data_IF_531695218394
#
_entry.id   IF_531695218394
#
_cell.length_a   1.000
_cell.length_b   1.000
_cell.length_c   1.000
_cell.angle_alpha   90.00
_cell.angle_beta   90.00
_cell.angle_gamma   90.00
#
_symmetry.space_group_name_H-M   'P 1'
#
loop_
_entity.id
_entity.type
_entity.pdbx_description
1 polymer ?
#
# COMPACT_ATOMS: atom_id res chain seq x y z
N UNK A 1 -69.18 -18.72 -61.94
CA UNK A 1 -67.79 -17.96 -61.68
C UNK A 1 -67.18 -17.33 -60.60
N UNK A 2 -65.91 -17.38 -60.04
CA UNK A 2 -65.25 -17.29 -58.71
C UNK A 2 -66.29 -16.31 -57.91
N UNK A 3 -65.81 -17.80 -56.38
CA UNK A 3 -65.20 -17.27 -55.15
C UNK A 3 -65.84 -16.21 -54.43
N UNK A 4 -65.88 -16.39 -52.79
CA UNK A 4 -66.03 -17.50 -51.55
C UNK A 4 -66.18 -17.36 -50.52
N UNK A 5 -66.61 -18.45 -50.14
CA UNK A 5 -66.90 -18.95 -48.52
C UNK A 5 -66.24 -18.25 -47.48
N UNK A 6 -66.96 -18.00 -46.34
CA UNK A 6 -68.19 -18.48 -45.29
C UNK A 6 -67.99 -17.60 -44.40
N UNK A 7 -69.89 -17.89 -44.11
CA UNK A 7 -70.16 -18.55 -42.75
C UNK A 7 -69.42 -18.55 -41.72
N UNK A 8 -69.91 -18.75 -40.31
CA UNK A 8 -71.14 -18.26 -39.33
C UNK A 8 -70.94 -18.37 -37.97
N UNK A 9 -71.38 -17.15 -37.00
CA UNK A 9 -72.21 -17.43 -35.84
C UNK A 9 -72.22 -18.08 -35.07
N UNK A 10 -71.97 -18.05 -33.60
CA UNK A 10 -72.18 -18.78 -32.61
C UNK A 10 -71.63 -18.79 -31.12
N UNK A 11 -72.16 -18.31 -29.99
CA UNK A 11 -71.98 -18.01 -29.02
C UNK A 11 -71.61 -19.07 -28.12
N UNK A 12 -70.92 -18.81 -27.08
CA UNK A 12 -70.43 -19.74 -25.61
C UNK A 12 -69.31 -19.07 -24.90
N UNK A 13 -70.24 -18.84 -23.82
CA UNK A 13 -69.11 -18.82 -22.53
C UNK A 13 -68.76 -19.95 -22.07
N UNK A 14 -67.17 -20.08 -22.32
CA UNK A 14 -66.78 -21.21 -21.07
C UNK A 14 -65.44 -20.52 -20.18
N UNK A 15 -65.98 -21.07 -18.74
CA UNK A 15 -64.93 -20.84 -17.77
C UNK A 15 -63.49 -21.16 -18.49
N UNK A 16 -62.56 -20.31 -18.12
CA UNK A 16 -60.97 -20.69 -18.41
C UNK A 16 -60.97 -21.07 -16.98
N UNK A 17 -60.49 -22.24 -16.18
CA UNK A 17 -59.59 -22.37 -15.67
C UNK A 17 -58.33 -23.00 -16.41
N UNK A 18 -56.71 -22.39 -16.36
CA UNK A 18 -55.91 -22.47 -16.75
C UNK A 18 -54.84 -21.23 -16.13
N UNK A 19 -53.81 -21.49 -15.68
CA UNK A 19 -53.00 -22.13 -15.20
C UNK A 19 -52.00 -21.27 -14.12
N UNK A 20 -51.13 -21.67 -12.88
CA UNK A 20 -50.37 -20.89 -12.36
C UNK A 20 -48.77 -20.79 -12.84
N UNK A 21 -48.57 -20.23 -13.74
CA UNK A 21 -47.54 -19.65 -14.34
C UNK A 21 -46.13 -19.73 -13.32
N UNK A 22 -45.54 -21.56 -13.17
CA UNK A 22 -44.49 -21.22 -12.46
C UNK A 22 -43.68 -20.15 -12.88
N UNK A 23 -43.37 -18.70 -11.76
CA UNK A 23 -42.31 -17.76 -12.34
C UNK A 23 -41.05 -18.41 -12.23
N UNK A 24 -40.12 -17.78 -13.21
CA UNK A 24 -38.57 -18.34 -13.06
C UNK A 24 -37.90 -18.24 -12.25
N UNK A 25 -37.37 -19.12 -11.50
CA UNK A 25 -36.44 -19.52 -10.41
C UNK A 25 -35.27 -18.53 -11.13
N UNK A 26 -35.16 -17.30 -10.49
CA UNK A 26 -34.11 -16.31 -10.35
C UNK A 26 -32.60 -17.28 -10.52
N UNK A 27 -31.90 -17.93 -11.04
CA UNK A 27 -31.06 -18.31 -10.78
C UNK A 27 -30.13 -17.73 -9.81
N UNK A 28 -29.74 -18.43 -8.86
CA UNK A 28 -28.64 -17.89 -7.83
C UNK A 28 -27.60 -17.47 -8.06
N UNK A 29 -27.21 -16.07 -7.91
CA UNK A 29 -25.97 -15.77 -8.34
C UNK A 29 -24.80 -16.67 -7.91
N UNK A 30 -23.77 -16.70 -8.83
CA UNK A 30 -22.23 -17.66 -8.23
C UNK A 30 -22.22 -17.49 -7.05
N UNK A 31 -21.95 -18.21 -6.40
CA UNK A 31 -20.97 -17.93 -4.94
C UNK A 31 -19.71 -17.80 -5.24
N UNK A 32 -19.44 -16.21 -4.41
CA UNK A 32 -17.78 -15.72 -4.11
C UNK A 32 -17.29 -17.07 -4.53
N UNK A 33 -15.34 -16.63 -4.62
CA UNK A 33 -14.40 -17.62 -5.01
C UNK A 33 -13.75 -17.39 -3.54
N UNK A 34 -14.22 -16.58 -2.35
CA UNK A 34 -13.99 -15.56 -1.61
C UNK A 34 -14.42 -15.69 -0.34
N UNK A 35 -14.23 -15.70 0.96
CA UNK A 35 -14.95 -15.66 1.73
C UNK A 35 -15.85 -14.47 2.46
N UNK A 36 -16.98 -14.43 2.83
CA UNK A 36 -17.98 -13.22 3.03
C UNK A 36 -18.55 -12.76 4.50
N UNK A 37 -18.80 -13.83 5.22
CA UNK A 37 -19.26 -13.97 6.63
C UNK A 37 -18.11 -13.90 7.19
N UNK A 38 -17.96 -12.83 8.07
CA UNK A 38 -16.84 -12.04 8.68
C UNK A 38 -17.09 -13.60 10.09
N UNK A 39 -15.75 -13.68 9.71
CA UNK A 39 -14.76 -14.66 11.20
C UNK A 39 -13.61 -14.23 11.41
N UNK A 40 -12.54 -13.30 12.32
CA UNK A 40 -11.45 -12.70 12.25
C UNK A 40 -10.91 -14.06 12.95
N UNK A 41 -11.73 -15.13 13.31
CA UNK A 41 -10.60 -15.99 13.82
C UNK A 41 -10.35 -16.76 12.65
N UNK A 42 -11.03 -17.37 11.41
CA UNK A 42 -10.88 -18.17 9.95
C UNK A 42 -9.30 -17.51 9.20
N UNK A 43 -8.18 -18.19 8.93
CA UNK A 43 -7.79 -17.78 8.25
C UNK A 43 -7.74 -17.81 7.01
N UNK A 44 -8.48 -18.26 6.09
CA UNK A 44 -9.21 -18.22 4.65
C UNK A 44 -9.76 -16.97 4.32
N UNK A 45 -10.81 -16.48 5.83
CA UNK A 45 -11.03 -14.83 5.71
C UNK A 45 -10.54 -13.42 5.69
N UNK A 46 -9.69 -14.20 6.62
CA UNK A 46 -8.22 -12.86 6.84
C UNK A 46 -7.84 -13.35 5.52
N UNK A 47 -7.14 -14.01 4.87
CA UNK A 47 -6.24 -13.72 3.31
C UNK A 47 -7.21 -13.01 2.18
N UNK A 48 -8.58 -14.11 2.44
CA UNK A 48 -9.76 -13.40 1.59
C UNK A 48 -9.86 -11.70 1.82
N UNK A 49 -9.95 -11.36 2.91
CA UNK A 49 -10.81 -10.24 2.98
C UNK A 49 -9.38 -8.78 3.03
N UNK A 50 -7.70 -9.66 3.67
CA UNK A 50 -6.61 -8.87 3.35
C UNK A 50 -6.43 -8.84 1.62
N UNK A 51 -6.90 -9.97 1.31
CA UNK A 51 -6.34 -9.78 -0.37
C UNK A 51 -7.39 -8.45 -0.98
N UNK A 52 -8.32 -8.32 -0.94
CA UNK A 52 -9.55 -7.33 -1.40
C UNK A 52 -9.32 -6.31 -0.90
N UNK A 53 -8.47 -5.92 0.13
CA UNK A 53 -7.82 -4.55 0.63
C UNK A 53 -7.11 -4.68 -0.22
N UNK A 54 -5.87 -4.96 -0.11
CA UNK A 54 -4.74 -5.31 -0.76
C UNK A 54 -4.67 -4.97 -1.86
N UNK A 55 -5.21 -5.42 -2.52
CA UNK A 55 -5.42 -5.55 -4.08
C UNK A 55 -6.84 -5.48 -4.82
N UNK A 56 -6.90 -6.34 -5.91
CA UNK A 56 -8.38 -6.92 -6.84
C UNK A 56 -8.01 -8.13 -6.69
N UNK A 57 -9.55 -8.99 -6.18
CA UNK A 57 -9.33 -10.06 -6.62
C UNK A 57 -9.94 -10.69 -8.18
N UNK A 58 -10.09 -9.96 -8.93
CA UNK A 58 -10.52 -9.66 -10.44
C UNK A 58 -8.69 -9.29 -11.21
N UNK A 59 -8.01 -10.58 -11.10
CA UNK A 59 -6.70 -10.41 -11.56
C UNK A 59 -6.61 -9.61 -12.80
N UNK A 60 -7.46 -9.64 -13.85
CA UNK A 60 -7.38 -8.92 -14.73
C UNK A 60 -7.25 -6.78 -14.13
N UNK A 61 -7.97 -6.67 -13.24
CA UNK A 61 -7.33 -5.18 -12.55
C UNK A 61 -6.25 -4.96 -12.09
N UNK A 62 -6.15 -3.62 -12.33
CA UNK A 62 -4.72 -3.29 -10.84
C UNK A 62 -5.66 -2.20 -10.02
N UNK A 63 -5.75 -2.13 -9.00
CA UNK A 63 -5.68 -1.01 -7.92
C UNK A 63 -4.86 -0.22 -7.55
N UNK A 64 -5.23 0.76 -7.70
CA UNK A 64 -4.35 2.03 -7.30
C UNK A 64 -4.61 2.67 -6.27
N UNK A 65 -3.58 2.83 -5.25
CA UNK A 65 -3.58 3.48 -4.03
C UNK A 65 -3.46 5.21 -4.08
N UNK A 66 -3.48 5.61 -3.28
CA UNK A 66 -2.81 6.80 -2.56
C UNK A 66 -2.05 7.27 -1.58
N UNK A 67 -0.86 8.03 -1.24
CA UNK A 67 -0.90 8.78 0.11
C UNK A 67 -0.20 9.83 0.57
N UNK A 68 -0.74 10.63 1.53
CA UNK A 68 -0.82 11.75 1.45
C UNK A 68 0.05 12.05 3.32
N UNK A 69 0.74 13.23 3.37
CA UNK A 69 0.92 13.06 4.71
C UNK A 69 2.07 14.19 4.87
N UNK A 70 2.43 14.61 5.96
CA UNK A 70 4.20 15.09 6.43
C UNK A 70 5.09 14.41 7.10
N UNK A 71 6.29 14.34 7.30
CA UNK A 71 7.73 13.88 7.53
C UNK A 71 8.09 15.15 8.54
N UNK A 72 7.96 14.15 9.80
CA UNK A 72 8.29 15.11 10.68
C UNK A 72 10.31 14.29 11.46
N UNK A 73 10.60 15.42 11.82
CA UNK A 73 12.50 15.10 12.31
C UNK A 73 11.92 15.35 13.76
N UNK A 74 12.65 14.50 14.42
CA UNK A 74 12.32 14.35 15.49
C UNK A 74 14.19 14.19 16.20
N UNK A 75 14.46 14.88 17.16
CA UNK A 75 15.57 15.40 17.91
C UNK A 75 15.35 15.39 19.07
N UNK A 76 16.38 15.35 20.52
CA UNK A 76 16.50 15.98 21.65
C UNK A 76 16.94 17.45 21.46
N UNK A 77 15.94 17.68 22.70
CA UNK A 77 16.38 19.38 23.13
C UNK A 77 15.64 20.22 22.13
N UNK A 78 15.08 19.92 20.84
CA UNK A 78 13.90 20.99 20.23
C UNK A 78 12.31 20.50 20.02
N UNK A 79 11.73 21.21 19.70
CA UNK A 79 10.42 20.69 19.20
C UNK A 79 10.26 19.41 17.75
N UNK A 80 9.58 18.94 17.89
CA UNK A 80 9.53 17.94 16.45
C UNK A 80 9.40 18.92 15.74
N UNK A 81 10.14 18.70 14.42
CA UNK A 81 9.87 19.57 12.81
C UNK A 81 9.66 19.18 11.91
N UNK A 82 8.01 19.82 11.37
CA UNK A 82 7.77 19.25 10.17
C UNK A 82 8.59 19.32 9.10
N UNK A 83 9.37 18.40 8.18
CA UNK A 83 10.50 18.73 6.82
C UNK A 83 9.94 18.65 5.76
N UNK A 84 8.58 18.16 5.38
CA UNK A 84 8.27 18.44 4.27
C UNK A 84 6.87 17.61 4.14
N UNK A 85 6.10 17.70 2.85
CA UNK A 85 5.10 17.37 2.58
C UNK A 85 5.37 15.98 2.24
N UNK A 86 4.44 14.71 2.06
CA UNK A 86 4.59 13.51 1.70
C UNK A 86 3.61 13.00 0.54
N UNK A 87 3.66 12.65 -0.65
CA UNK A 87 2.39 12.47 -1.63
C UNK A 87 3.24 11.29 -2.28
N UNK A 88 2.00 10.35 -2.98
CA UNK A 88 2.62 9.01 -3.71
C UNK A 88 1.31 8.56 -3.90
N UNK A 89 1.57 7.19 -4.93
CA UNK A 89 0.66 6.60 -5.06
C UNK A 89 1.04 5.07 -5.11
N UNK A 90 0.45 3.77 -4.89
CA UNK A 90 1.03 2.56 -5.32
C UNK A 90 0.36 1.85 -6.51
N UNK A 91 0.40 1.18 -7.47
CA UNK A 91 -0.61 0.24 -8.38
C UNK A 91 -0.21 -1.57 -7.98
N UNK A 92 -1.38 -1.72 -7.39
CA UNK A 92 -1.07 -3.29 -7.05
C UNK A 92 -2.15 -4.31 -7.89
N UNK A 93 -1.32 -5.37 -8.32
CA UNK A 93 -1.95 -6.41 -9.10
C UNK A 93 -2.09 -7.60 -8.53
N UNK A 94 -3.13 -8.52 -8.17
CA UNK A 94 -3.10 -9.98 -7.42
C UNK A 94 -2.94 -10.90 -8.69
N UNK A 95 -1.80 -12.32 -9.10
CA UNK A 95 -2.02 -13.40 -9.04
C UNK A 95 -2.59 -14.44 -8.40
N UNK A 96 -3.61 -15.50 -8.43
CA UNK A 96 -4.27 -16.36 -7.61
C UNK A 96 -2.97 -17.52 -8.13
N UNK A 97 -2.85 -18.32 -7.16
CA UNK A 97 -1.42 -19.71 -6.61
C UNK A 97 -2.30 -20.20 -6.89
N UNK A 98 -1.94 -21.80 -6.99
CA UNK A 98 -2.74 -22.88 -7.35
C UNK A 98 -2.82 -23.29 -5.77
N UNK A 99 -2.60 -23.19 -4.99
CA UNK A 99 -2.86 -23.36 -3.30
C UNK A 99 -4.01 -22.36 -2.96
N UNK A 100 -4.19 -21.26 -3.73
CA UNK A 100 -5.69 -20.47 -3.30
C UNK A 100 -5.14 -19.23 -2.56
N UNK A 101 -3.50 -19.21 -2.58
CA UNK A 101 -3.44 -17.91 -2.04
C UNK A 101 -2.84 -16.78 -3.22
N UNK A 102 -2.75 -15.93 -2.84
CA UNK A 102 -2.62 -14.20 -3.91
C UNK A 102 -0.93 -13.88 -4.01
N UNK A 103 -0.57 -13.70 -4.97
CA UNK A 103 0.92 -13.13 -5.31
C UNK A 103 0.42 -11.55 -5.41
N UNK A 104 0.99 -10.64 -4.37
CA UNK A 104 0.92 -9.38 -4.54
C UNK A 104 2.17 -8.80 -5.48
N UNK A 105 1.38 -8.22 -6.70
CA UNK A 105 2.74 -7.98 -7.35
C UNK A 105 2.34 -5.84 -6.83
N UNK A 106 3.52 -5.01 -6.79
CA UNK A 106 3.25 -3.86 -6.41
C UNK A 106 4.27 -3.15 -7.06
N UNK A 107 3.91 -1.81 -7.23
CA UNK A 107 5.16 -0.74 -7.32
C UNK A 107 4.47 0.55 -6.92
N UNK A 108 5.30 1.06 -5.83
CA UNK A 108 4.65 2.17 -5.42
C UNK A 108 5.96 3.48 -5.47
N UNK A 109 5.66 4.84 -5.64
CA UNK A 109 6.58 5.82 -5.66
C UNK A 109 5.59 7.13 -4.63
N UNK A 110 6.49 7.71 -3.81
CA UNK A 110 6.59 8.67 -3.02
C UNK A 110 7.27 9.71 -3.22
N UNK A 111 6.71 10.75 -3.56
CA UNK A 111 7.63 12.06 -3.79
C UNK A 111 7.29 12.85 -2.31
N UNK A 112 8.19 14.42 -1.97
CA UNK A 112 8.59 14.93 -1.47
C UNK A 112 8.42 16.58 -1.57
N UNK A 113 7.66 17.09 -1.08
CA UNK A 113 7.25 18.23 -1.18
C UNK A 113 7.38 19.46 -0.60
N UNK A 114 7.37 20.46 -0.52
CA UNK A 114 7.67 21.90 0.20
C UNK A 114 6.46 22.38 1.16
N UNK A 115 6.90 22.35 2.01
CA UNK A 115 5.99 22.48 2.91
C UNK A 115 5.01 23.97 2.74
N UNK A 116 5.76 24.80 2.26
CA UNK A 116 5.29 26.39 2.19
C UNK A 116 4.17 26.10 0.60
N UNK A 117 5.16 25.96 -0.04
CA UNK A 117 4.84 25.82 -1.76
C UNK A 117 3.61 24.92 -2.26
N UNK A 118 3.93 23.59 -1.84
CA UNK A 118 3.48 22.05 -2.09
C UNK A 118 3.97 21.72 -3.50
N UNK A 119 4.83 22.28 -3.64
CA UNK A 119 5.70 22.21 -5.11
C UNK A 119 6.48 20.55 -4.94
N UNK A 120 6.70 20.05 -5.59
CA UNK A 120 7.37 18.63 -5.60
C UNK A 120 8.86 19.07 -5.78
N UNK A 121 9.49 18.58 -4.63
CA UNK A 121 10.83 18.89 -4.21
C UNK A 121 11.80 18.37 -4.83
N UNK A 122 13.19 18.28 -5.95
CA UNK A 122 14.07 18.32 -6.63
C UNK A 122 15.19 18.68 -5.65
N UNK A 123 15.21 19.94 -4.81
CA UNK A 123 16.16 20.21 -4.14
C UNK A 123 15.45 20.57 -2.36
N UNK A 124 16.03 20.09 -1.50
CA UNK A 124 15.85 20.86 -0.51
C UNK A 124 16.96 21.36 1.00
N UNK A 125 16.47 22.16 1.52
CA UNK A 125 17.50 22.84 2.52
C UNK A 125 17.44 22.36 3.88
N UNK A 126 18.42 21.41 4.06
CA UNK A 126 18.50 20.58 5.12
C UNK A 126 18.09 21.87 6.34
N UNK A 127 17.10 21.69 7.18
CA UNK A 127 17.01 22.59 8.49
C UNK A 127 18.29 22.47 9.79
N UNK A 128 18.85 21.22 9.57
CA UNK A 128 19.81 20.52 10.23
C UNK A 128 21.36 20.72 10.31
N UNK A 129 22.01 20.87 8.77
CA UNK A 129 22.90 21.06 8.23
C UNK A 129 23.08 22.40 7.16
N UNK A 130 21.89 23.47 7.06
CA UNK A 130 21.62 24.46 6.64
C UNK A 130 22.27 24.20 5.03
N UNK A 131 22.08 23.20 4.59
CA UNK A 131 22.90 22.35 3.55
C UNK A 131 21.85 22.15 2.28
N UNK A 132 21.94 22.73 1.05
CA UNK A 132 21.35 22.17 -0.22
C UNK A 132 21.10 21.01 -0.78
N UNK A 133 20.53 19.99 -0.38
CA UNK A 133 20.80 18.55 -0.69
C UNK A 133 20.00 18.62 -2.41
N UNK A 134 20.09 17.38 -2.79
CA UNK A 134 19.02 16.69 -3.59
C UNK A 134 18.56 15.70 -3.25
N UNK A 135 17.07 15.87 -4.04
CA UNK A 135 15.76 14.88 -2.76
C UNK A 135 15.53 13.75 -3.80
N UNK A 136 15.63 12.48 -3.00
CA UNK A 136 15.29 11.18 -3.81
C UNK A 136 14.29 10.65 -3.38
N UNK A 137 13.42 10.32 -4.46
CA UNK A 137 12.01 10.11 -4.09
C UNK A 137 12.18 8.36 -3.63
N UNK A 138 11.23 8.09 -2.82
CA UNK A 138 10.64 6.11 -2.52
C UNK A 138 10.43 6.00 -3.79
N UNK A 139 10.93 4.86 -4.47
CA UNK A 139 10.32 4.24 -5.56
C UNK A 139 10.70 2.71 -5.76
N UNK A 140 9.96 1.81 -4.93
CA UNK A 140 9.95 0.27 -4.73
C UNK A 140 9.38 -0.48 -5.67
N UNK A 141 10.38 -1.17 -6.96
CA UNK A 141 10.13 -1.95 -8.49
C UNK A 141 11.01 -3.00 -7.76
N UNK A 142 9.84 -3.99 -7.24
CA UNK A 142 9.11 -4.52 -7.81
C UNK A 142 8.70 -4.58 -5.99
N UNK A 143 7.79 -4.22 -5.08
CA UNK A 143 7.66 -4.64 -3.65
C UNK A 143 6.73 -6.01 -3.79
N UNK A 144 6.71 -7.19 -3.72
CA UNK A 144 6.12 -8.07 -4.05
C UNK A 144 5.71 -9.00 -2.98
N UNK A 145 4.67 -9.55 -2.63
CA UNK A 145 4.93 -10.91 -1.56
C UNK A 145 3.52 -11.72 -1.44
N UNK A 146 3.56 -12.71 -0.56
CA UNK A 146 2.42 -13.87 -0.83
C UNK A 146 1.37 -13.80 0.35
N UNK A 147 -0.26 -13.15 -0.13
CA UNK A 147 -1.19 -13.42 0.86
C UNK A 147 -1.87 -14.86 0.84
N UNK A 148 -1.69 -15.73 2.09
CA UNK A 148 -2.04 -16.15 1.72
C UNK A 148 -2.66 -17.00 3.43
N UNK A 149 -2.99 -18.34 3.85
CA UNK A 149 -3.44 -18.48 5.05
C UNK A 149 -2.73 -18.60 5.67
N UNK A 150 -1.49 -18.57 5.85
CA UNK A 150 -0.41 -18.93 6.87
C UNK A 150 0.02 -17.16 6.75
N UNK A 151 0.46 -17.05 8.30
CA UNK A 151 1.22 -15.68 8.52
C UNK A 151 2.59 -15.90 8.08
N UNK A 152 3.15 -14.32 7.01
CA UNK A 152 4.18 -14.49 6.26
C UNK A 152 5.71 -15.03 7.05
N UNK A 153 6.49 -15.39 6.46
CA UNK A 153 7.82 -16.46 6.57
C UNK A 153 8.73 -14.64 7.08
N UNK A 154 9.85 -15.16 8.34
CA UNK A 154 10.76 -14.41 8.43
C UNK A 154 10.83 -13.45 6.86
N UNK A 155 11.54 -12.22 6.99
CA UNK A 155 12.37 -11.61 5.86
C UNK A 155 12.96 -12.52 5.89
N UNK A 156 13.81 -12.47 4.22
CA UNK A 156 14.78 -13.65 3.90
C UNK A 156 16.34 -12.53 3.86
N UNK A 157 16.33 -11.49 4.03
CA UNK A 157 16.93 -10.49 4.24
C UNK A 157 18.40 -10.70 2.64
N UNK A 158 18.12 -10.88 1.72
CA UNK A 158 18.49 -11.47 0.42
C UNK A 158 19.35 -13.06 0.81
N UNK A 159 18.65 -14.30 1.75
CA UNK A 159 19.45 -14.62 2.22
C UNK A 159 20.07 -14.85 3.66
N UNK A 160 20.27 -13.60 4.10
CA UNK A 160 20.73 -13.73 5.51
C UNK A 160 19.91 -14.06 6.45
N UNK A 161 18.58 -14.19 6.45
CA UNK A 161 17.94 -14.76 7.51
C UNK A 161 17.69 -16.16 6.83
N UNK A 162 17.70 -17.27 7.85
CA UNK A 162 17.20 -18.75 7.52
C UNK A 162 16.25 -19.36 8.72
N UNK A 163 15.94 -18.42 9.43
CA UNK A 163 15.02 -18.81 10.12
C UNK A 163 13.75 -19.40 9.86
N UNK A 164 13.31 -20.60 10.13
CA UNK A 164 11.98 -20.93 9.41
C UNK A 164 11.08 -22.10 10.74
N UNK A 165 10.45 -20.41 11.48
CA UNK A 165 9.94 -21.02 12.27
C UNK A 165 8.46 -21.93 11.58
N UNK A 166 7.56 -22.57 12.30
CA UNK A 166 6.73 -22.99 12.37
C UNK A 166 5.72 -22.78 11.91
N UNK A 167 4.80 -22.77 10.42
CA UNK A 167 4.10 -22.34 10.06
C UNK A 167 2.78 -22.11 11.00
N UNK A 168 2.35 -20.34 11.03
CA UNK A 168 1.11 -20.73 11.74
C UNK A 168 0.02 -19.91 11.29
N UNK A 169 -1.18 -19.86 10.89
CA UNK A 169 -2.23 -19.32 10.39
C UNK A 169 -2.13 -17.74 10.63
N UNK A 170 -2.76 -17.30 9.40
CA UNK A 170 -3.10 -15.45 9.34
C UNK A 170 -3.89 -15.44 9.67
N UNK A 171 -3.88 -14.73 10.75
CA UNK A 171 -4.74 -14.19 12.03
C UNK A 171 -4.20 -12.52 12.37
N UNK A 172 -4.88 -11.58 11.80
CA UNK A 172 -4.72 -9.96 11.86
C UNK A 172 -5.46 -9.44 12.67
N UNK A 173 -4.98 -8.31 13.19
CA UNK A 173 -5.94 -7.25 14.62
C UNK A 173 -6.79 -6.91 13.52
N UNK A 174 -7.97 -7.74 13.87
CA UNK A 174 -9.29 -6.98 13.04
C UNK A 174 -10.30 -6.26 14.35
N UNK A 175 -11.02 -5.56 14.25
CA UNK A 175 -11.67 -5.08 15.01
C UNK A 175 -13.22 -4.31 14.28
N UNK A 176 -14.04 -3.77 15.09
CA UNK A 176 -15.31 -3.59 14.87
C UNK A 176 -15.37 -2.39 15.42
N UNK A 177 -15.88 -0.98 15.37
CA UNK A 177 -16.17 0.35 15.91
C UNK A 177 -17.47 0.26 16.59
N UNK A 178 -18.31 -0.86 16.34
CA UNK A 178 -20.29 -0.67 16.67
C UNK A 178 -20.78 -0.07 16.16
N UNK A 179 -20.22 1.27 15.01
CA UNK A 179 -20.75 2.18 13.89
C UNK A 179 -21.00 1.78 12.71
N UNK A 180 -20.71 0.28 12.40
CA UNK A 180 -20.74 -0.56 10.87
C UNK A 180 -19.59 0.07 10.18
N UNK A 181 -18.20 0.32 10.66
CA UNK A 181 -17.07 0.10 10.35
C UNK A 181 -16.04 -1.25 10.87
N UNK A 182 -15.34 -1.56 10.30
CA UNK A 182 -14.65 -2.67 10.57
C UNK A 182 -12.96 -1.86 10.18
N UNK A 183 -12.09 -2.11 11.36
CA UNK A 183 -11.08 -1.63 11.28
C UNK A 183 -9.99 -2.96 11.26
N UNK A 184 -8.28 -2.97 10.70
CA UNK A 184 -7.33 -3.62 10.85
C UNK A 184 -6.34 -2.83 11.18
N UNK A 185 -5.30 -3.11 12.01
CA UNK A 185 -4.18 -3.03 12.34
C UNK A 185 -3.35 -4.14 11.86
N UNK A 186 -2.15 -3.36 11.18
CA UNK A 186 -0.97 -4.14 10.74
C UNK A 186 0.27 -3.46 11.02
N UNK A 187 1.03 -3.78 11.61
CA UNK A 187 2.45 -3.27 11.60
C UNK A 187 3.73 -4.20 11.21
N UNK A 188 4.79 -3.15 10.90
CA UNK A 188 5.96 -3.73 10.24
C UNK A 188 7.01 -3.36 11.09
N UNK A 189 7.55 -4.23 11.97
CA UNK A 189 9.31 -4.02 12.46
C UNK A 189 10.07 -4.59 12.25
N UNK A 190 11.43 -3.49 11.79
CA UNK A 190 12.29 -4.64 10.67
C UNK A 190 13.49 -4.41 11.95
N UNK A 191 14.47 -4.43 12.01
CA UNK A 191 16.09 -4.39 12.44
C UNK A 191 16.50 -5.58 11.23
N UNK A 192 17.94 -4.85 10.21
CA UNK A 192 18.31 -5.54 9.45
C UNK A 192 19.79 -5.03 9.59
N UNK A 193 20.82 -5.63 8.70
CA UNK A 193 22.04 -5.48 8.23
C UNK A 193 21.32 -4.36 7.28
N UNK A 194 22.19 -3.18 7.51
CA UNK A 194 22.26 -1.60 6.20
C UNK A 194 22.92 -1.89 5.07
N UNK A 195 22.01 -1.52 4.04
CA UNK A 195 22.77 -1.51 2.77
C UNK A 195 23.84 -0.43 2.53
N UNK A 196 23.48 0.57 3.39
CA UNK A 196 24.40 1.75 3.33
C UNK A 196 25.57 1.84 4.63
N UNK A 197 26.66 0.89 4.52
CA UNK A 197 27.48 0.42 5.23
C UNK A 197 27.87 2.08 5.28
N UNK A 198 28.40 2.16 6.70
CA UNK A 198 28.93 3.39 7.40
C UNK A 198 29.97 4.14 6.62
N UNK A 199 31.51 2.64 6.14
CA UNK A 199 32.53 3.59 6.15
C UNK A 199 32.45 3.65 4.93
N UNK A 200 31.67 3.49 3.90
CA UNK A 200 31.23 3.94 2.51
C UNK A 200 30.46 5.39 2.53
N UNK A 201 29.29 5.29 3.27
CA UNK A 201 28.08 5.85 3.29
C UNK A 201 28.35 6.80 4.10
N UNK A 202 29.52 7.38 4.90
CA UNK A 202 29.65 8.57 5.82
C UNK A 202 28.26 8.96 6.62
N UNK A 203 27.88 9.88 5.14
CA UNK A 203 27.16 11.13 5.41
C UNK A 203 25.54 10.66 5.21
N UNK A 204 25.15 9.60 4.39
CA UNK A 204 23.96 8.88 4.23
C UNK A 204 23.48 7.71 5.52
N UNK A 205 24.46 6.88 5.73
CA UNK A 205 24.56 5.68 6.89
C UNK A 205 23.86 6.21 8.28
N UNK A 206 23.03 5.22 8.63
CA UNK A 206 22.35 5.88 9.94
C UNK A 206 22.97 4.69 10.59
N UNK A 207 24.08 3.90 10.59
CA UNK A 207 24.67 3.36 11.30
C UNK A 207 24.51 1.48 10.52
N UNK A 208 25.21 0.23 11.27
CA UNK A 208 25.30 -0.76 10.56
C UNK A 208 23.87 -1.47 10.58
N UNK A 209 23.32 -1.08 11.26
CA UNK A 209 22.27 -1.96 11.50
C UNK A 209 21.20 -0.92 10.99
N UNK A 210 19.76 -1.30 9.87
CA UNK A 210 18.80 -0.17 9.57
C UNK A 210 17.58 -0.65 10.99
N UNK A 211 16.91 0.43 11.20
CA UNK A 211 15.88 0.05 12.31
C UNK A 211 14.87 0.99 11.63
N UNK A 212 13.53 0.22 10.87
CA UNK A 212 12.16 0.88 10.94
C UNK A 212 10.97 0.07 11.42
N UNK A 213 9.91 0.92 11.70
CA UNK A 213 8.40 0.41 11.84
C UNK A 213 7.41 1.21 10.90
N UNK A 214 6.39 0.23 10.73
CA UNK A 214 5.63 1.13 10.11
C UNK A 214 4.10 0.56 10.43
N UNK A 215 3.17 1.42 10.64
CA UNK A 215 2.08 1.18 11.44
C UNK A 215 1.00 1.41 10.62
N UNK A 216 0.02 0.76 10.35
CA UNK A 216 -0.86 1.13 9.34
C UNK A 216 -2.69 0.49 10.07
N UNK A 217 -3.35 1.58 9.81
CA UNK A 217 -4.69 0.88 10.29
C UNK A 217 -5.52 1.40 9.46
N UNK A 218 -6.43 0.66 8.65
CA UNK A 218 -7.52 0.52 7.58
C UNK A 218 -8.61 0.95 8.12
N UNK A 219 -9.56 1.37 7.73
CA UNK A 219 -11.30 2.04 8.19
C UNK A 219 -12.01 1.68 6.38
N UNK A 220 -12.66 0.15 6.81
CA UNK A 220 -13.83 0.04 5.71
C UNK A 220 -15.28 -0.41 6.12
N UNK A 221 -15.97 0.12 5.21
CA UNK A 221 -17.68 -0.49 5.77
C UNK A 221 -17.80 -1.72 5.54
N UNK A 222 -18.65 -2.24 7.27
CA UNK A 222 -18.87 -3.52 7.41
C UNK A 222 -19.36 -4.16 6.16
N UNK A 223 -20.28 -2.91 5.64
CA UNK A 223 -21.57 -3.38 4.50
C UNK A 223 -20.29 -4.03 3.13
N UNK A 224 -19.02 -3.39 2.97
CA UNK A 224 -18.51 -3.77 1.78
C UNK A 224 -17.55 -4.92 2.14
N UNK A 225 -17.31 -4.97 3.16
CA UNK A 225 -16.59 -6.21 3.25
C UNK A 225 -17.37 -7.64 3.21
N UNK A 226 -19.02 -7.61 3.77
CA UNK A 226 -19.94 -8.73 3.66
C UNK A 226 -20.16 -8.81 1.84
N UNK A 227 -19.85 -7.62 1.24
CA UNK A 227 -20.09 -7.54 -0.15
C UNK A 227 -19.70 -8.57 -0.84
N UNK A 228 -20.75 -10.07 -1.36
CA UNK A 228 -20.66 -10.72 -2.86
C UNK A 228 -19.61 -10.11 -3.82
N UNK A 229 -20.28 -8.81 -3.97
CA UNK A 229 -20.03 -8.58 -5.40
C UNK A 229 -18.57 -7.64 -5.72
N UNK A 230 -18.25 -7.17 -4.39
CA UNK A 230 -16.87 -6.56 -4.48
C UNK A 230 -15.61 -7.10 -4.29
N UNK A 231 -14.99 -7.61 -5.41
CA UNK A 231 -13.64 -7.78 -5.60
C UNK A 231 -12.16 -6.96 -5.10
N UNK A 232 -12.76 -5.95 -4.95
CA UNK A 232 -11.63 -4.70 -4.26
C UNK A 232 -12.87 -4.00 -2.63
N UNK A 233 -11.73 -4.21 -1.95
CA UNK A 233 -12.35 -3.27 -0.56
C UNK A 233 -12.37 -1.76 -0.46
N UNK A 234 -12.93 -1.12 -1.00
CA UNK A 234 -12.81 0.65 -0.95
C UNK A 234 -12.05 0.78 0.58
N UNK A 235 -11.11 1.55 0.83
CA UNK A 235 -11.15 2.08 2.25
C UNK A 235 -10.06 3.29 2.26
N UNK A 236 -9.98 4.15 3.46
CA UNK A 236 -9.56 5.00 3.65
C UNK A 236 -8.60 4.29 4.85
N UNK A 237 -7.22 4.88 5.25
CA UNK A 237 -6.72 4.63 6.28
C UNK A 237 -5.60 5.72 6.94
N UNK A 238 -5.08 5.14 8.19
CA UNK A 238 -3.47 5.66 8.56
C UNK A 238 -2.61 5.22 8.40
N UNK A 239 -0.98 5.92 7.89
CA UNK A 239 -0.02 5.28 8.16
C UNK A 239 0.77 6.14 8.78
N UNK A 240 1.34 5.59 9.69
CA UNK A 240 2.42 6.25 10.40
C UNK A 240 3.60 5.20 10.32
N UNK A 241 5.25 5.91 9.82
CA UNK A 241 6.30 5.33 9.99
C UNK A 241 7.68 5.60 10.43
N UNK A 242 8.07 5.56 11.34
CA UNK A 242 9.41 5.78 12.32
C UNK A 242 10.60 5.07 11.49
N UNK A 243 11.52 5.60 11.16
CA UNK A 243 12.90 5.33 10.16
C UNK A 243 13.73 6.32 10.44
N UNK A 244 15.13 6.23 10.56
CA UNK A 244 16.55 6.79 10.12
C UNK A 244 15.91 8.00 9.63
N UNK A 245 17.22 9.38 9.84
CA UNK A 245 17.16 10.18 8.73
C UNK A 245 17.45 9.43 7.25
N UNK A 246 16.52 10.00 6.36
CA UNK A 246 16.77 9.57 5.07
C UNK A 246 18.01 9.79 4.25
N UNK A 247 19.01 9.32 3.60
CA UNK A 247 20.15 8.90 3.04
C UNK A 247 20.44 10.34 2.33
N UNK A 248 19.22 10.86 1.81
CA UNK A 248 19.79 11.67 0.77
C UNK A 248 19.62 13.25 1.95
N UNK A 249 19.04 13.01 3.23
CA UNK A 249 19.00 14.22 4.02
C UNK A 249 20.71 14.56 4.38
N UNK A 250 21.85 13.23 4.43
CA UNK A 250 23.49 13.46 4.61
C UNK A 250 23.41 13.90 6.13
N UNK A 251 22.55 13.11 7.21
CA UNK A 251 22.80 13.13 8.29
C UNK A 251 23.52 12.60 8.99
N UNK A 252 23.89 11.25 8.51
CA UNK A 252 25.01 10.49 8.67
C UNK A 252 24.31 9.62 9.96
N UNK A 253 25.15 9.43 11.09
CA UNK A 253 24.71 8.73 12.32
C UNK A 253 23.94 10.43 13.51
N UNK A 254 24.11 11.36 13.22
CA UNK A 254 22.93 12.26 14.04
C UNK A 254 22.59 11.95 14.75
N UNK A 255 22.04 12.21 16.06
CA UNK A 255 20.87 11.67 16.90
C UNK A 255 19.94 11.87 16.49
N UNK A 256 18.84 11.37 16.47
CA UNK A 256 17.38 11.27 16.13
C UNK A 256 16.85 10.86 14.71
N UNK A 257 15.66 10.66 14.35
CA UNK A 257 15.12 10.28 12.89
C UNK A 257 13.83 10.73 12.26
N UNK A 258 13.12 10.35 11.81
CA UNK A 258 12.15 10.82 11.37
C UNK A 258 10.52 9.99 11.56
N UNK A 259 9.19 10.59 11.98
CA UNK A 259 8.60 9.96 12.05
C UNK A 259 7.49 10.86 10.89
N UNK A 260 6.84 9.51 10.01
CA UNK A 260 5.87 9.89 9.31
C UNK A 260 3.98 9.82 9.75
N UNK A 261 3.41 10.77 9.17
CA UNK A 261 2.40 10.62 9.86
C UNK A 261 1.31 11.00 8.97
N UNK A 262 0.73 9.98 7.95
CA UNK A 262 -0.06 10.27 6.83
C UNK A 262 -1.46 9.41 6.96
N UNK A 263 -1.88 9.84 6.12
CA UNK A 263 -3.24 9.01 5.38
C UNK A 263 -3.41 8.56 4.30
N UNK A 264 -4.02 7.13 3.77
CA UNK A 264 -3.94 6.74 2.49
C UNK A 264 -5.21 5.83 2.27
N UNK A 265 -5.90 5.47 1.11
CA UNK A 265 -6.71 4.88 0.57
C UNK A 265 -6.50 4.13 -0.49
N UNK A 266 -7.72 3.87 -1.05
CA UNK A 266 -7.87 3.20 -2.29
C UNK A 266 -8.74 4.21 -3.73
N UNK A 267 -7.57 4.47 -4.38
CA UNK A 267 -8.49 5.29 -5.61
C UNK A 267 -9.32 4.77 -6.74
N UNK A 268 -10.53 5.02 -6.80
CA UNK A 268 -11.72 4.51 -7.48
C UNK A 268 -11.38 4.93 -8.82
N UNK A 269 -10.70 6.32 -8.88
CA UNK A 269 -10.54 6.27 -10.97
C UNK A 269 -9.21 6.32 -11.16
N UNK A 270 -8.47 5.17 -10.71
CA UNK A 270 -6.79 5.34 -10.93
C UNK A 270 -6.10 6.01 -11.20
N UNK A 271 -5.38 6.14 -12.05
CA UNK A 271 -4.30 7.23 -12.16
C UNK A 271 -4.90 8.66 -12.34
N UNK A 272 -6.63 8.25 -12.93
CA UNK A 272 -7.38 10.00 -12.98
C UNK A 272 -7.40 10.29 -11.83
N UNK A 273 -7.44 9.95 -10.72
CA UNK A 273 -7.89 10.33 -9.45
C UNK A 273 -6.84 11.33 -8.76
N UNK A 274 -5.20 10.66 -8.91
CA UNK A 274 -4.12 11.17 -8.75
C UNK A 274 -3.63 12.24 -9.33
N UNK A 275 -3.02 13.00 -8.23
CA UNK A 275 -2.50 14.56 -8.30
C UNK A 275 -1.92 14.67 -9.96
N UNK A 276 -1.99 15.91 -10.81
CA UNK A 276 -1.71 15.65 -12.11
C UNK A 276 -0.34 16.13 -11.96
N UNK A 277 0.56 16.71 -10.74
CA UNK A 277 2.07 16.86 -10.91
C UNK A 277 2.74 16.05 -10.67
N UNK A 278 1.87 15.14 -9.80
CA UNK A 278 2.08 13.58 -9.13
C UNK A 278 2.62 12.24 -10.31
N UNK A 279 1.39 12.14 -10.84
CA UNK A 279 1.59 11.53 -12.32
C UNK A 279 2.15 11.93 -13.51
N UNK A 280 2.67 13.87 -13.15
CA UNK A 280 3.52 13.61 -14.19
C UNK A 280 4.98 13.24 -14.07
N UNK A 281 5.41 13.27 -12.66
CA UNK A 281 6.54 13.37 -12.21
C UNK A 281 7.11 11.67 -12.08
N UNK A 282 6.31 11.04 -11.76
CA UNK A 282 6.41 9.29 -12.27
C UNK A 282 6.19 9.09 -13.83
N UNK A 283 5.93 9.68 -14.19
CA UNK A 283 5.74 9.14 -15.76
C UNK A 283 7.22 9.93 -16.32
N UNK A 284 7.54 11.08 -15.64
CA UNK A 284 9.21 11.66 -15.81
C UNK A 284 10.22 10.71 -15.17
N UNK A 285 9.60 9.61 -14.65
CA UNK A 285 11.02 8.73 -14.47
C UNK A 285 10.54 7.29 -15.26
N UNK A 286 9.69 6.94 -15.54
CA UNK A 286 9.28 5.85 -16.17
C UNK A 286 7.70 5.60 -16.31
N UNK A 287 7.19 5.04 -17.79
CA UNK A 287 5.61 5.07 -17.49
C UNK A 287 5.52 4.15 -16.65
N UNK A 288 6.23 2.70 -16.61
CA UNK A 288 5.73 1.73 -15.68
C UNK A 288 5.40 2.01 -14.35
N UNK A 289 5.74 3.50 -13.90
CA UNK A 289 5.34 3.57 -11.89
C UNK A 289 3.62 3.63 -12.18
N UNK A 290 3.08 3.95 -13.23
CA UNK A 290 1.62 4.29 -13.11
C UNK A 290 1.14 2.89 -13.56
N UNK A 291 1.52 1.74 -13.12
CA UNK A 291 1.35 0.51 -13.74
C UNK A 291 1.54 -0.50 -12.74
N UNK A 292 0.81 -0.92 -11.78
CA UNK A 292 1.45 -2.77 -11.34
C UNK A 292 1.93 -2.90 -12.11
N UNK A 293 3.25 -4.25 -11.61
CA UNK A 293 3.50 -5.30 -12.76
C UNK A 293 3.05 -6.33 -12.60
N UNK A 294 3.25 -6.56 -14.43
CA UNK A 294 2.15 -8.11 -15.00
C UNK A 294 2.70 -9.13 -14.68
N UNK A 295 4.24 -9.15 -14.30
CA UNK A 295 4.86 -10.77 -14.22
C UNK A 295 5.79 -9.93 -12.71
N UNK A 296 5.44 -11.55 -11.95
CA UNK A 296 6.48 -11.26 -10.91
C UNK A 296 8.34 -11.92 -10.68
N UNK A 297 8.56 -10.47 -10.48
CA UNK A 297 10.38 -10.79 -10.58
C UNK A 297 10.29 -10.43 -9.43
N UNK A 298 11.42 -10.52 -9.07
CA UNK A 298 12.34 -9.59 -7.95
C UNK A 298 13.95 -9.94 -8.28
N UNK A 299 14.77 -9.78 -6.73
CA UNK A 299 13.83 -9.70 -5.56
C UNK A 299 13.10 -8.66 -5.20
N UNK A 300 12.32 -8.47 -4.10
CA UNK A 300 11.81 -7.25 -3.36
C UNK A 300 13.14 -6.72 -2.66
N UNK A 301 13.15 -5.16 -2.99
CA UNK A 301 14.36 -4.42 -2.45
C UNK A 301 14.08 -3.17 -1.49
N UNK A 302 14.03 -2.73 -0.58
CA UNK A 302 14.12 -1.70 0.18
C UNK A 302 14.28 -0.05 -0.64
N UNK A 303 13.79 0.59 0.16
CA UNK A 303 14.30 2.40 -0.47
C UNK A 303 15.73 2.37 -0.10
N UNK A 304 16.54 1.61 0.83
CA UNK A 304 17.75 1.83 1.02
C UNK A 304 18.43 0.78 0.18
N UNK A 305 18.05 -0.07 0.09
CA UNK A 305 19.18 -0.97 -0.88
C UNK A 305 18.80 -0.67 -2.53
N UNK A 306 17.73 0.22 -2.95
CA UNK A 306 17.40 0.99 -4.35
C UNK A 306 18.73 2.38 -4.52
N UNK A 307 18.88 3.10 -3.18
CA UNK A 307 19.47 4.18 -2.80
C UNK A 307 20.76 3.77 -3.27
N UNK A 308 21.34 2.68 -2.61
CA UNK A 308 22.51 2.21 -2.57
C UNK A 308 23.14 1.51 -3.93
N UNK A 309 22.07 1.01 -4.71
CA UNK A 309 21.60 0.81 -6.48
C UNK A 309 22.44 2.14 -7.23
N UNK A 310 21.53 2.91 -6.74
CA UNK A 310 21.15 4.33 -7.90
C UNK A 310 22.09 5.43 -7.61
N UNK A 311 22.16 5.52 -6.39
CA UNK A 311 23.13 6.26 -6.13
C UNK A 311 24.25 6.12 -5.76
N UNK A 312 25.39 8.11 -5.47
CA UNK A 312 27.09 7.35 -4.95
C UNK A 312 27.01 8.02 -3.81
N UNK A 313 27.86 7.71 -2.65
CA UNK A 313 27.86 8.58 -1.63
C UNK A 313 28.85 10.28 -1.87
N UNK A 314 27.91 10.56 -1.14
CA UNK A 314 28.43 12.05 -0.86
C UNK A 314 30.08 12.85 -0.56
N UNK A 315 30.22 13.30 -0.95
CA UNK A 315 31.62 14.07 -0.72
C UNK A 315 31.93 14.05 0.91
N UNK A 316 32.90 13.72 1.40
CA UNK A 316 32.74 14.18 3.20
C UNK A 316 33.37 15.61 3.32
N UNK A 317 33.21 16.56 4.07
CA UNK A 317 33.79 17.38 3.76
C UNK A 317 35.03 17.31 4.83
N UNK A 318 36.04 18.10 4.99
CA UNK A 318 37.34 18.10 5.65
C UNK A 318 36.75 18.45 7.04
N UNK A 319 36.76 17.56 8.35
CA UNK A 319 35.93 18.04 9.42
C UNK A 319 34.48 17.79 9.73
N UNK A 320 34.00 17.43 8.80
CA UNK A 320 32.72 16.93 8.85
C UNK A 320 32.25 15.48 9.68
N UNK A 321 31.36 16.14 10.68
CA UNK A 321 30.92 15.09 11.61
C UNK A 321 29.12 15.63 11.72
N UNK A 322 28.34 14.60 11.88
CA UNK A 322 26.78 14.31 12.53
C UNK A 322 26.46 15.79 13.11
N UNK A 323 25.05 15.98 12.53
CA UNK A 323 24.70 17.71 13.43
C UNK A 323 24.50 16.96 14.51
N UNK A 324 24.51 17.46 15.74
CA UNK A 324 24.20 17.39 16.96
C UNK A 324 23.14 18.07 17.55
N UNK A 325 22.23 17.61 18.42
CA UNK A 325 20.88 18.36 18.56
C UNK A 325 21.07 19.48 19.23
N UNK A 326 20.02 20.47 19.68
CA UNK A 326 20.57 21.52 21.05
C UNK A 326 21.22 21.10 22.28
N UNK A 327 21.92 21.65 23.07
CA UNK A 327 21.94 21.25 24.43
C UNK A 327 20.73 21.37 24.75
N UNK A 328 21.31 20.44 26.19
CA UNK A 328 19.84 19.92 27.41
C UNK A 328 19.80 21.33 27.44
N UNK A 329 18.01 21.53 28.06
CA UNK A 329 17.65 22.62 28.96
C UNK A 329 18.00 22.40 30.15
N UNK A 330 19.18 23.18 30.54
CA UNK A 330 19.47 23.00 32.28
C UNK A 330 18.32 23.40 32.90
N UNK A 331 17.84 23.15 33.67
CA UNK A 331 16.34 23.63 34.99
C UNK A 331 16.79 24.58 36.14
#
# INVERSE_FOLDING_TARGET
>A
MKTGFTRREGLGLMGAAMGVAAAPALAAAPKPGFQTTIDFKDPKWNRDTFARLDGDLDTSKEKCGWIKGTAYGVRENERVRPLFKVEGFSFTRLKKLEDGSYRKMLREVVFYRDLKTGEIMKRWLNPYTNEKVPVVPIANDPFNFTISEFAPEPPSYGGLNKDKPPRQPLLLDWSEDGEGNILLNTAIDLFYPNALVPEKWVRESSGPMNRVSEYFTYFMKRADVVNPRLTHIPHVGSWSRITPWLPWMLMGQAPGHISYVCNYGSEPKGEKGLSPDVVAAARAMDEKWLHAPTEDYGPSYSSLENYARFQKPAPVPEGWTPPQPPAAIKR
#
